data_IF_451293311792
#
_entry.id   IF_451293311792
#
_cell.length_a   1.000
_cell.length_b   1.000
_cell.length_c   1.000
_cell.angle_alpha   90.00
_cell.angle_beta   90.00
_cell.angle_gamma   90.00
#
_symmetry.space_group_name_H-M   'P 1'
#
loop_
_entity.id
_entity.type
_entity.pdbx_description
1 polymer ?
#
# COMPACT_ATOMS: atom_id res chain seq x y z
N UNK A 1 10.77 -6.87 -32.71
CA UNK A 1 9.25 -6.52 -32.24
C UNK A 1 9.36 -6.36 -31.14
N UNK A 2 8.69 -5.24 -30.11
CA UNK A 2 8.17 -4.82 -28.92
C UNK A 2 6.75 -5.13 -28.09
N UNK A 3 5.82 -6.19 -28.69
CA UNK A 3 4.68 -5.93 -28.67
C UNK A 3 4.09 -6.73 -27.36
N UNK A 4 5.21 -7.26 -26.55
CA UNK A 4 5.01 -7.80 -25.41
C UNK A 4 5.92 -7.09 -24.14
N UNK A 5 6.60 -5.91 -24.57
CA UNK A 5 7.16 -5.06 -23.34
C UNK A 5 6.60 -4.40 -22.61
N UNK A 6 5.75 -4.70 -22.05
CA UNK A 6 4.54 -3.83 -20.91
C UNK A 6 5.04 -4.19 -19.56
N UNK A 7 4.59 -3.19 -18.77
CA UNK A 7 5.13 -2.93 -17.40
C UNK A 7 3.84 -3.22 -16.99
N UNK A 8 3.42 -4.44 -16.01
CA UNK A 8 2.35 -4.82 -15.21
C UNK A 8 2.88 -3.86 -13.93
N UNK A 9 1.12 -3.53 -13.56
CA UNK A 9 0.45 -2.77 -12.37
C UNK A 9 0.63 -3.67 -11.27
N UNK A 10 1.60 -3.10 -10.02
CA UNK A 10 1.56 -3.86 -8.44
C UNK A 10 -0.26 -3.79 -8.23
N UNK A 11 -0.41 -5.19 -7.09
CA UNK A 11 -1.94 -4.59 -6.53
C UNK A 11 -1.66 -3.79 -5.60
N UNK A 12 -2.60 -2.95 -5.37
CA UNK A 12 -2.81 -2.40 -3.85
C UNK A 12 -4.27 -2.39 -3.80
N UNK A 13 -4.21 -2.09 -2.67
CA UNK A 13 -5.23 -2.40 -1.32
C UNK A 13 -5.83 -1.00 -0.96
N UNK A 14 -6.45 -0.94 -0.10
CA UNK A 14 -7.18 0.60 1.09
C UNK A 14 -6.98 0.41 2.29
N UNK A 15 -6.25 0.82 3.43
CA UNK A 15 -6.03 0.44 4.52
C UNK A 15 -7.55 0.86 4.93
N UNK A 16 -7.87 0.09 6.19
CA UNK A 16 -9.69 -0.19 6.28
C UNK A 16 -9.75 1.14 7.30
N UNK A 17 -8.60 1.52 8.27
CA UNK A 17 -9.11 2.30 9.04
C UNK A 17 -8.83 3.65 8.89
N UNK A 18 -8.39 3.95 8.42
CA UNK A 18 -6.99 5.24 7.53
C UNK A 18 -8.27 5.68 5.79
N UNK A 19 -8.32 4.62 5.16
CA UNK A 19 -8.86 5.10 3.87
C UNK A 19 -6.86 4.64 3.19
N UNK A 20 -6.54 4.92 3.50
CA UNK A 20 -4.90 4.68 2.36
C UNK A 20 -4.65 3.66 1.65
N UNK A 21 -4.12 4.44 0.09
CA UNK A 21 -3.54 3.24 -0.57
C UNK A 21 -2.70 2.76 -0.06
N UNK A 22 -2.39 1.01 -0.38
CA UNK A 22 -1.15 0.88 -0.25
C UNK A 22 -0.90 -0.52 -0.68
N UNK A 23 0.41 -0.92 -1.12
CA UNK A 23 0.60 -2.76 -1.56
C UNK A 23 0.21 -3.55 -0.84
N UNK A 24 -0.25 -4.24 -1.17
CA UNK A 24 -1.31 -5.61 -0.47
C UNK A 24 -0.26 -6.49 0.10
N UNK A 25 -0.95 -6.60 1.36
CA UNK A 25 0.23 -6.84 2.38
C UNK A 25 1.42 -6.39 3.03
N UNK A 26 1.52 -5.08 2.49
CA UNK A 26 2.19 -4.06 2.72
C UNK A 26 1.60 -2.76 4.01
N UNK A 27 2.77 -2.48 5.16
CA UNK A 27 1.89 -1.65 5.97
C UNK A 27 1.39 -0.12 5.44
N UNK A 28 0.59 0.74 5.51
CA UNK A 28 -0.04 2.00 4.99
C UNK A 28 1.70 2.96 5.42
N UNK A 29 1.45 3.61 4.58
CA UNK A 29 2.41 5.38 4.55
C UNK A 29 2.68 5.53 6.11
N UNK A 30 0.93 6.44 6.57
CA UNK A 30 0.79 6.58 7.76
C UNK A 30 1.32 5.16 9.25
N UNK A 31 2.05 4.19 8.40
CA UNK A 31 2.24 3.25 9.20
C UNK A 31 1.44 2.28 9.76
N UNK A 32 0.00 1.87 9.67
CA UNK A 32 -1.75 1.01 9.72
C UNK A 32 -1.09 -0.29 8.68
N UNK A 33 -1.31 -1.40 9.44
CA UNK A 33 -2.07 -2.99 8.89
C UNK A 33 -3.00 -3.40 9.60
N UNK A 34 -3.86 -3.57 8.65
CA UNK A 34 -4.98 -4.36 9.41
C UNK A 34 -5.87 -3.26 10.67
N UNK A 35 -6.03 -2.22 10.38
CA UNK A 35 -6.05 -1.99 11.23
C UNK A 35 -5.86 -1.61 13.01
N UNK A 36 -4.67 -1.46 12.05
CA UNK A 36 -3.66 -1.27 13.78
C UNK A 36 -2.27 -0.69 13.16
N UNK A 37 -2.08 0.48 13.85
CA UNK A 37 -1.04 1.36 13.82
C UNK A 37 0.54 0.32 14.66
N UNK A 38 1.39 0.10 13.15
CA UNK A 38 2.37 -0.61 13.54
C UNK A 38 3.85 -0.43 13.40
N UNK A 39 3.84 1.27 12.63
CA UNK A 39 5.18 1.50 12.74
C UNK A 39 4.78 2.77 13.34
N UNK A 40 5.69 3.96 14.27
CA UNK A 40 5.37 5.17 14.51
C UNK A 40 5.92 5.97 13.28
N UNK A 41 5.36 6.90 12.86
CA UNK A 41 5.57 7.39 11.48
C UNK A 41 5.89 9.27 11.90
N UNK A 42 6.09 9.44 11.18
CA UNK A 42 6.34 11.25 11.16
C UNK A 42 5.41 12.12 11.10
N UNK A 43 4.12 11.50 10.86
CA UNK A 43 2.84 11.69 10.64
C UNK A 43 1.91 11.69 12.16
N UNK A 44 2.86 11.38 13.08
CA UNK A 44 1.98 10.49 14.31
C UNK A 44 2.28 12.01 15.39
#
# INVERSE_FOLDING_TARGET
HRAHDFLTAPATAVEATTGEAHLRHHISPNGYYRGRKVVKTKND
#
